data_IF_719854214387
#
_entry.id   IF_719854214387
#
_cell.length_a   1.000
_cell.length_b   1.000
_cell.length_c   1.000
_cell.angle_alpha   90.00
_cell.angle_beta   90.00
_cell.angle_gamma   90.00
#
_symmetry.space_group_name_H-M   'P 1'
#
loop_
_entity.id
_entity.type
_entity.pdbx_description
1 polymer ?
#
# COMPACT_ATOMS: atom_id res chain seq x y z
N UNK A 1 -12.77 -11.59 -10.55
CA UNK A 1 -13.05 -10.62 -9.95
C UNK A 1 -12.13 -9.33 -10.49
N UNK A 2 -13.06 -8.54 -10.75
CA UNK A 2 -12.27 -7.68 -11.81
C UNK A 2 -11.91 -6.33 -10.72
N UNK A 3 -9.92 -6.04 -10.36
CA UNK A 3 -9.62 -5.65 -10.03
C UNK A 3 -9.40 -4.10 -10.58
N UNK A 4 -9.98 -3.39 -10.30
CA UNK A 4 -10.06 -1.87 -11.65
C UNK A 4 -8.64 -1.33 -11.34
N UNK A 5 -7.33 -1.66 -11.73
CA UNK A 5 -6.32 -1.20 -12.02
C UNK A 5 -6.21 -1.67 -13.49
N UNK A 6 -6.89 -1.34 -14.39
CA UNK A 6 -6.84 -1.76 -16.29
C UNK A 6 -5.64 -0.78 -16.16
N UNK A 7 -5.48 0.72 -15.68
CA UNK A 7 -4.10 1.19 -16.36
C UNK A 7 -2.88 0.98 -15.79
N UNK A 8 -2.44 0.01 -14.53
CA UNK A 8 -1.39 -0.09 -14.24
C UNK A 8 -1.28 -1.33 -14.54
N UNK A 9 -2.23 -2.45 -14.78
CA UNK A 9 -1.85 -3.80 -15.47
C UNK A 9 -1.87 -3.35 -16.99
N UNK A 10 -2.24 -2.40 -17.85
CA UNK A 10 -1.54 -2.30 -19.31
C UNK A 10 -0.59 -1.61 -19.58
N UNK A 11 -0.14 -0.85 -18.40
CA UNK A 11 1.83 -0.12 -18.24
C UNK A 11 2.32 -1.40 -18.12
N UNK A 12 2.19 -2.48 -17.20
CA UNK A 12 2.62 -3.62 -16.57
C UNK A 12 3.32 -4.50 -18.03
N UNK A 13 1.61 -4.88 -18.81
CA UNK A 13 2.30 -5.38 -20.15
C UNK A 13 3.04 -4.42 -21.21
N UNK A 14 2.77 -3.32 -21.60
CA UNK A 14 3.48 -2.32 -22.69
C UNK A 14 4.70 -2.02 -21.58
N UNK A 15 4.87 -1.35 -20.73
CA UNK A 15 6.07 -0.83 -20.34
C UNK A 15 7.06 -1.33 -19.06
N UNK A 16 6.80 -3.13 -18.83
CA UNK A 16 7.11 -3.82 -17.63
C UNK A 16 8.31 -3.37 -16.94
N UNK A 17 9.19 -3.60 -18.00
CA UNK A 17 10.53 -3.21 -17.35
C UNK A 17 11.54 -1.55 -16.96
N UNK A 18 9.69 -0.77 -17.10
CA UNK A 18 10.23 0.73 -17.00
C UNK A 18 10.38 1.18 -15.92
N UNK A 19 10.66 2.17 -15.46
CA UNK A 19 10.82 2.40 -13.80
C UNK A 19 9.07 3.36 -13.46
N UNK A 20 8.47 2.55 -12.41
CA UNK A 20 7.30 3.11 -11.59
C UNK A 20 7.45 4.03 -10.66
N UNK A 21 8.38 3.60 -9.76
CA UNK A 21 8.42 4.46 -8.78
C UNK A 21 10.06 4.80 -8.84
N UNK A 22 10.46 5.83 -7.96
CA UNK A 22 11.80 5.42 -7.91
C UNK A 22 12.53 6.53 -6.53
N UNK A 23 13.04 6.11 -5.82
CA UNK A 23 13.48 7.21 -4.83
C UNK A 23 15.37 7.39 -5.01
N UNK A 24 16.12 7.73 -4.22
CA UNK A 24 17.39 8.18 -4.05
C UNK A 24 18.24 6.90 -4.23
N UNK A 25 17.30 5.70 -3.85
CA UNK A 25 18.33 4.35 -3.57
C UNK A 25 17.98 2.90 -4.08
N UNK A 26 16.53 3.20 -4.95
CA UNK A 26 15.90 2.14 -5.12
C UNK A 26 14.98 2.57 -6.49
N UNK A 27 14.48 1.33 -7.10
CA UNK A 27 13.81 1.63 -8.25
C UNK A 27 12.64 0.71 -8.17
N UNK A 28 11.47 0.92 -8.68
CA UNK A 28 10.43 0.02 -8.66
C UNK A 28 9.94 -0.36 -10.20
N UNK A 29 10.11 -1.53 -10.49
CA UNK A 29 9.37 -1.27 -12.66
C UNK A 29 8.21 -1.52 -12.20
N UNK A 30 7.45 -1.01 -13.56
CA UNK A 30 5.59 -1.07 -13.79
C UNK A 30 5.36 -2.52 -13.34
N UNK A 31 6.31 -3.96 -13.72
CA UNK A 31 5.91 -5.23 -13.19
C UNK A 31 5.80 -5.55 -12.15
N UNK A 32 6.83 -5.08 -11.26
CA UNK A 32 7.01 -5.35 -10.07
C UNK A 32 5.72 -4.39 -9.25
N UNK A 33 5.66 -3.22 -9.42
CA UNK A 33 4.65 -2.85 -8.89
C UNK A 33 3.22 -3.51 -8.76
N UNK A 34 2.61 -3.98 -10.12
CA UNK A 34 1.61 -4.60 -9.90
C UNK A 34 1.92 -5.77 -9.45
N UNK A 35 2.77 -6.64 -9.43
CA UNK A 35 2.62 -7.79 -8.79
C UNK A 35 2.51 -7.27 -6.90
N UNK A 36 3.51 -6.39 -6.47
CA UNK A 36 2.44 -5.53 -5.10
C UNK A 36 1.69 -5.54 -4.51
N UNK A 37 1.24 -4.58 -5.69
CA UNK A 37 -0.12 -4.30 -5.21
C UNK A 37 -1.31 -5.01 -5.60
N UNK A 38 -1.36 -6.33 -6.46
CA UNK A 38 -2.50 -7.28 -6.93
C UNK A 38 -2.12 -8.25 -5.29
N UNK A 39 -0.95 -8.60 -5.31
CA UNK A 39 -0.37 -9.42 -3.58
C UNK A 39 -1.23 -8.66 -2.21
N UNK A 40 -0.56 -7.39 -2.32
CA UNK A 40 -1.42 -6.83 -0.87
C UNK A 40 -3.02 -6.43 -1.01
N UNK A 41 -3.47 -5.94 -2.26
CA UNK A 41 -5.37 -6.09 -2.75
C UNK A 41 -5.79 -7.31 -2.27
N UNK A 42 -5.34 -8.76 -2.80
CA UNK A 42 -5.62 -10.02 -2.41
C UNK A 42 -5.54 -10.17 -0.40
N UNK A 43 -3.99 -9.98 -0.26
CA UNK A 43 -4.35 -10.23 1.42
C UNK A 43 -5.80 -9.13 2.09
N UNK A 44 -5.57 -8.15 1.75
CA UNK A 44 -6.40 -7.02 2.17
C UNK A 44 -8.24 -7.28 2.18
N UNK A 45 -8.55 -8.17 1.01
CA UNK A 45 -9.62 -9.14 0.26
C UNK A 45 -9.61 -9.83 1.67
N UNK A 46 -8.86 -11.06 1.72
CA UNK A 46 -8.92 -11.84 2.10
C UNK A 46 -9.35 -11.84 3.74
N UNK A 47 -8.80 -10.77 4.85
CA UNK A 47 -8.66 -9.99 6.17
C UNK A 47 -10.11 -9.82 6.00
N UNK A 48 -10.73 -8.97 4.96
CA UNK A 48 -11.60 -8.25 4.88
C UNK A 48 -12.77 -8.27 3.42
N UNK A 49 -13.58 -9.42 3.50
CA UNK A 49 -14.08 -9.39 2.04
C UNK A 49 -15.22 -8.28 1.87
N UNK A 50 -15.44 -7.57 2.80
CA UNK A 50 -16.74 -6.92 2.41
C UNK A 50 -15.95 -5.42 1.68
N UNK A 51 -16.52 -5.24 0.09
CA UNK A 51 -16.31 -4.21 -0.60
C UNK A 51 -16.41 -2.56 -0.12
N UNK A 52 -15.56 -2.15 -0.48
CA UNK A 52 -16.19 -0.70 -0.13
C UNK A 52 -16.11 -0.12 1.41
N UNK A 53 -15.23 -1.17 2.18
CA UNK A 53 -15.12 -1.08 3.64
C UNK A 53 -13.83 -0.39 3.94
N UNK A 54 -13.41 0.48 4.51
CA UNK A 54 -12.48 1.56 4.91
C UNK A 54 -10.75 1.02 5.43
N UNK A 55 -10.00 1.27 4.25
CA UNK A 55 -8.59 0.62 5.75
C UNK A 55 -7.99 2.63 5.88
N UNK A 56 -7.57 2.95 6.31
CA UNK A 56 -6.90 3.53 7.20
C UNK A 56 -5.13 3.40 6.51
N UNK A 57 -4.56 4.48 6.15
CA UNK A 57 -3.07 4.44 5.77
C UNK A 57 -2.82 5.48 6.34
N UNK A 58 -1.22 4.96 7.19
CA UNK A 58 -0.21 5.77 8.27
C UNK A 58 0.45 5.36 8.52
N UNK A 59 1.39 6.09 7.36
CA UNK A 59 2.96 6.04 7.24
C UNK A 59 3.40 7.62 6.76
N UNK A 60 4.83 7.27 6.53
CA UNK A 60 5.72 7.97 5.81
C UNK A 60 5.47 7.66 4.21
N UNK A 61 5.99 9.08 3.66
CA UNK A 61 6.43 8.88 2.04
C UNK A 61 7.35 8.05 2.14
N UNK A 62 6.86 6.52 1.59
CA UNK A 62 7.60 5.51 0.63
C UNK A 62 7.48 4.98 -0.37
N UNK A 63 7.89 3.68 -1.04
CA UNK A 63 7.47 2.97 -1.95
C UNK A 63 6.49 2.49 -1.81
N UNK A 64 6.01 1.28 0.18
CA UNK A 64 5.41 0.94 0.59
C UNK A 64 4.43 1.76 0.81
N UNK A 65 3.90 2.65 0.90
CA UNK A 65 3.19 4.03 0.79
C UNK A 65 2.46 3.95 -0.34
N UNK A 66 2.60 4.34 -1.46
CA UNK A 66 2.70 3.98 -2.96
C UNK A 66 1.52 2.82 -2.93
N UNK A 67 2.37 1.65 -2.83
CA UNK A 67 1.96 0.16 -3.23
C UNK A 67 0.75 0.33 -2.75
N UNK A 68 0.95 0.60 -1.32
CA UNK A 68 -0.68 -0.10 -0.10
C UNK A 68 -1.63 1.05 -0.79
N UNK A 69 -1.57 2.28 -0.83
CA UNK A 69 -2.38 3.08 -1.57
C UNK A 69 -3.61 2.62 -2.81
N UNK A 70 -2.32 1.96 -3.57
CA UNK A 70 -2.93 1.29 -4.61
C UNK A 70 -3.27 0.18 -4.64
N UNK A 71 -2.83 -0.42 -4.06
CA UNK A 71 -3.33 -1.81 -3.66
C UNK A 71 -4.97 -1.78 -2.62
N UNK A 72 -5.33 -0.69 -1.75
CA UNK A 72 -6.41 -0.66 -1.38
C UNK A 72 -7.59 0.22 -2.44
N UNK A 73 -6.99 0.31 -3.17
CA UNK A 73 -8.09 0.85 -4.30
C UNK A 73 -8.07 -0.33 -5.15
N UNK A 74 -7.26 -0.91 -5.80
CA UNK A 74 -7.19 -2.21 -6.29
C UNK A 74 -7.80 -2.78 -5.89
N UNK A 75 -8.19 -3.31 -3.83
CA UNK A 75 -8.93 -4.25 -3.49
C UNK A 75 -10.50 -4.16 -3.53
N UNK A 76 -11.43 -2.83 -3.94
CA UNK A 76 -12.13 -2.23 -4.20
C UNK A 76 -12.72 -1.49 -2.86
N UNK A 77 -11.43 -1.07 -1.88
CA UNK A 77 -11.49 -0.43 -0.72
C UNK A 77 -11.56 1.08 -0.89
N UNK A 78 -11.88 1.80 0.22
CA UNK A 78 -12.00 3.15 0.77
C UNK A 78 -11.00 3.16 1.56
N UNK A 79 -9.71 4.04 0.73
CA UNK A 79 -8.65 4.59 1.63
C UNK A 79 -8.95 5.64 2.22
N UNK A 80 -8.49 5.69 3.91
CA UNK A 80 -8.50 6.85 4.68
C UNK A 80 -7.21 7.24 4.70
N UNK A 81 -6.90 8.41 4.08
CA UNK A 81 -5.66 8.64 4.60
C UNK A 81 -5.45 9.31 5.74
N UNK A 82 -4.31 8.88 6.86
CA UNK A 82 -3.70 9.29 7.72
C UNK A 82 -2.29 9.87 7.57
N UNK A 83 -2.60 11.44 8.48
CA UNK A 83 -1.12 12.25 8.37
C UNK A 83 -0.05 11.45 9.72
N UNK A 84 1.08 10.49 8.87
CA UNK A 84 1.52 10.26 9.97
C UNK A 84 2.44 11.11 10.90
N UNK A 85 2.54 12.87 10.41
CA UNK A 85 3.19 13.44 11.03
C UNK A 85 2.06 14.49 11.76
N UNK A 86 0.97 13.78 12.21
CA UNK A 86 0.23 14.14 13.19
C UNK A 86 0.41 14.11 14.54
N UNK A 87 -0.52 14.07 15.26
CA UNK A 87 -1.02 13.94 17.02
C UNK A 87 -1.47 12.59 16.73
N UNK A 88 -1.07 11.57 17.69
CA UNK A 88 -2.51 10.26 18.00
C UNK A 88 -3.41 10.80 18.56
N UNK A 89 -3.98 12.03 18.99
CA UNK A 89 -5.62 12.44 19.10
C UNK A 89 -5.79 12.68 17.59
N UNK A 90 -5.45 13.06 16.83
CA UNK A 90 -5.61 13.46 15.11
C UNK A 90 -5.85 12.25 15.03
N UNK A 91 -5.15 11.29 14.91
CA UNK A 91 -5.42 9.83 14.50
C UNK A 91 -6.66 9.33 15.01
N UNK A 92 -7.09 9.13 16.37
CA UNK A 92 -7.70 8.68 17.05
C UNK A 92 -9.51 9.61 16.28
N UNK A 93 -9.67 10.92 16.34
CA UNK A 93 -10.63 11.08 15.87
C UNK A 93 -10.50 10.66 14.14
N UNK A 94 -10.18 11.16 13.64
CA UNK A 94 -10.37 9.94 12.20
C UNK A 94 -10.72 8.57 12.30
N UNK A 95 -10.16 7.71 13.74
CA UNK A 95 -10.43 6.46 13.38
C UNK A 95 -12.31 6.56 13.96
N UNK A 96 -12.57 7.24 14.63
CA UNK A 96 -14.02 7.50 15.29
C UNK A 96 -14.63 8.25 14.33
N UNK A 97 -14.42 9.30 13.65
CA UNK A 97 -15.46 9.50 12.27
C UNK A 97 -15.05 8.37 11.08
N UNK A 98 -13.97 8.04 11.25
CA UNK A 98 -14.44 6.61 9.72
C UNK A 98 -14.61 5.17 10.03
N UNK A 99 -14.18 4.70 11.09
CA UNK A 99 -14.36 3.20 11.60
C UNK A 99 -13.40 2.63 10.56
N UNK A 100 -12.54 2.67 10.21
CA UNK A 100 -12.00 1.63 9.58
C UNK A 100 -11.75 0.37 9.79
N UNK A 101 -11.96 -0.58 8.92
CA UNK A 101 -11.73 -2.20 9.23
C UNK A 101 -10.11 -2.74 9.78
N UNK A 102 -9.32 -1.54 9.04
CA UNK A 102 -8.15 -2.12 9.63
C UNK A 102 -7.15 -0.84 9.02
N UNK A 103 -5.87 -0.58 9.60
CA UNK A 103 -4.93 0.27 9.43
C UNK A 103 -3.67 -0.15 9.01
N UNK A 104 -3.32 -0.11 7.94
CA UNK A 104 -1.88 -0.25 7.35
C UNK A 104 -0.64 0.75 8.16
N UNK A 105 0.04 0.04 8.55
CA UNK A 105 0.90 1.01 9.12
C UNK A 105 2.69 0.91 9.25
N UNK A 106 3.40 1.89 8.58
CA UNK A 106 4.80 2.09 9.21
C UNK A 106 5.34 1.96 10.52
N UNK A 107 6.61 2.30 11.28
CA UNK A 107 6.94 2.18 12.58
C UNK A 107 6.37 3.56 13.34
N UNK A 108 6.53 4.70 12.11
CA UNK A 108 5.93 5.72 12.34
C UNK A 108 4.10 5.73 12.85
N UNK A 109 3.61 5.65 11.93
CA UNK A 109 2.09 5.40 12.11
C UNK A 109 1.62 3.93 13.34
N UNK A 110 2.20 3.04 13.42
CA UNK A 110 2.35 2.35 14.51
C UNK A 110 2.14 3.15 16.03
N UNK A 111 3.72 3.93 16.03
CA UNK A 111 3.46 4.40 16.92
C UNK A 111 2.77 5.34 17.65
N UNK A 112 1.97 6.09 16.27
CA UNK A 112 0.65 7.02 16.07
C UNK A 112 -0.47 6.52 16.82
N UNK A 113 -1.35 5.57 15.97
CA UNK A 113 -2.37 4.82 16.22
C UNK A 113 -2.58 4.27 16.93
N UNK A 114 -3.09 4.46 17.90
CA UNK A 114 -3.69 3.86 19.54
C UNK A 114 -4.86 3.41 19.06
N UNK A 115 -4.45 2.47 18.84
CA UNK A 115 -6.06 1.26 19.07
C UNK A 115 -5.58 -0.06 19.39
N UNK A 116 -6.30 -1.16 19.70
CA UNK A 116 -6.18 -2.38 19.64
C UNK A 116 -5.27 -2.75 18.63
N UNK A 117 -4.53 -4.04 18.93
CA UNK A 117 -3.09 -4.49 17.73
C UNK A 117 -4.07 -5.50 16.30
N UNK A 118 -5.00 -5.69 16.89
CA UNK A 118 -5.78 -6.62 15.69
C UNK A 118 -6.61 -5.25 14.37
N UNK A 119 -6.01 -4.19 15.08
CA UNK A 119 -6.80 -3.11 13.71
C UNK A 119 -5.51 -2.65 12.84
N UNK A 120 -4.34 -3.04 13.23
CA UNK A 120 -3.01 -2.51 12.50
C UNK A 120 -2.68 -3.61 11.99
N UNK A 121 -1.88 -3.23 10.70
CA UNK A 121 -1.25 -4.14 10.02
C UNK A 121 0.04 -3.23 9.37
N UNK A 122 0.98 -3.59 10.31
CA UNK A 122 2.62 -3.18 10.02
C UNK A 122 2.60 -3.62 8.62
N UNK A 123 3.81 -2.93 7.76
CA UNK A 123 4.44 -3.20 6.22
C UNK A 123 5.24 -3.97 6.84
N UNK A 124 5.80 -4.47 8.14
CA UNK A 124 6.62 -5.51 8.07
C UNK A 124 5.85 -7.19 8.28
N UNK A 125 4.75 -7.05 8.27
CA UNK A 125 4.21 -8.42 7.64
C UNK A 125 3.96 -8.72 6.54
N UNK A 126 4.02 -8.07 5.29
CA UNK A 126 4.72 -8.08 4.05
C UNK A 126 5.91 -7.92 3.49
N UNK A 127 6.90 -9.25 3.95
CA UNK A 127 7.92 -9.06 3.56
C UNK A 127 8.12 -8.93 2.03
N UNK A 128 9.30 -7.44 1.43
CA UNK A 128 9.59 -7.70 -0.06
C UNK A 128 7.60 -6.93 -0.51
N UNK A 129 7.02 -6.51 0.06
CA UNK A 129 6.24 -5.24 -0.54
C UNK A 129 6.93 -4.54 -1.60
N UNK A 130 7.79 -4.52 -1.13
CA UNK A 130 9.12 -3.55 -2.37
C UNK A 130 10.05 -4.50 -2.56
N UNK A 131 9.78 -5.18 -3.84
CA UNK A 131 10.76 -6.04 -4.10
C UNK A 131 11.86 -5.08 -5.13
N UNK A 132 12.57 -4.51 -4.32
CA UNK A 132 13.56 -3.69 -5.29
C UNK A 132 14.92 -4.03 -6.07
N UNK A 133 14.67 -3.59 -7.39
CA UNK A 133 15.11 -4.27 -8.34
C UNK A 133 17.04 -3.82 -8.04
N UNK A 134 16.90 -4.52 -7.19
CA UNK A 134 18.68 -4.14 -6.33
C UNK A 134 19.89 -4.98 -7.64
N UNK A 135 19.51 -6.11 -8.50
CA UNK A 135 20.09 -6.82 -9.00
C UNK A 135 20.44 -6.80 -10.83
N UNK A 136 19.48 -6.67 -11.54
CA UNK A 136 19.30 -6.60 -12.74
C UNK A 136 19.53 -5.34 -13.49
N UNK A 137 20.80 -5.25 -14.65
CA UNK A 137 21.23 -4.30 -15.32
C UNK A 137 20.14 -4.52 -16.07
N UNK A 138 19.63 -3.03 -16.85
CA UNK A 138 18.67 -2.94 -18.23
C UNK A 138 19.50 -3.76 -18.85
N UNK A 139 18.70 -4.74 -19.67
CA UNK A 139 19.17 -5.63 -20.73
C UNK A 139 19.37 -4.56 -22.05
N UNK A 140 20.17 -3.86 -22.35
CA UNK A 140 20.69 -3.30 -23.74
C UNK A 140 20.23 -4.26 -24.72
N UNK A 141 18.80 -3.91 -25.44
CA UNK A 141 19.46 -4.63 -26.94
C UNK A 141 18.92 -2.88 -27.79
#
# INVERSE_FOLDING_TARGET
MQLTMDFLENMALQHGDDVAIADASTQVSYSELVTAVNALAVALQSKDPVPGSRVGLCAANSMEYIVSMLAILAAGKILVPMNCQGTSEQMLQILMDTHPSTVLVDDIGDALVKSDDDLKIPFSQFPGLVLTYRDQKPATT
#
